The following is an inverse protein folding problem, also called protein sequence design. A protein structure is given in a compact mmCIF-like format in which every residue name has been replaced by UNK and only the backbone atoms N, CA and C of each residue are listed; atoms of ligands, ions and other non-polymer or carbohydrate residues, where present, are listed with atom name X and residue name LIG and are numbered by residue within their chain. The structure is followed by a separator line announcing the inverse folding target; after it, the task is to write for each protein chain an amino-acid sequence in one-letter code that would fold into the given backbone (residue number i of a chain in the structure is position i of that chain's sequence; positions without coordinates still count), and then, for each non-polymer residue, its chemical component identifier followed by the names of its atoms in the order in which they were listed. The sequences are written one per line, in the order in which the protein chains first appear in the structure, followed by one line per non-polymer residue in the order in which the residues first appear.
data_IF_333162238963
#
_entry.id   IF_333162238963
#
_cell.length_a   1.000
_cell.length_b   1.000
_cell.length_c   1.000
_cell.angle_alpha   90.00
_cell.angle_beta   90.00
_cell.angle_gamma   90.00
#
_symmetry.space_group_name_H-M   'P 1'
#
loop_
_entity.id
_entity.type
_entity.pdbx_description
1 polymer ?
#
# COMPACT_ATOMS: atom_id res chain seq x y z
N UNK A 1 3.29 2.59 13.91
CA UNK A 1 4.25 3.14 12.88
C UNK A 1 4.56 2.15 12.15
N UNK A 2 6.35 1.81 12.21
CA UNK A 2 6.93 0.71 11.31
C UNK A 2 6.84 -0.51 11.74
N UNK A 3 6.61 -0.63 13.22
CA UNK A 3 5.75 -2.21 13.66
C UNK A 3 4.53 -2.65 13.06
N UNK A 4 3.48 -1.45 12.92
CA UNK A 4 2.14 -1.94 12.46
C UNK A 4 2.35 -1.95 10.94
N UNK A 5 3.54 -1.68 9.86
CA UNK A 5 3.28 -2.10 8.67
C UNK A 5 4.44 -3.31 8.45
N UNK A 6 5.28 -3.46 9.74
CA UNK A 6 6.16 -4.88 9.78
C UNK A 6 4.95 -6.31 9.89
N UNK A 7 3.61 -5.79 10.89
CA UNK A 7 2.55 -7.15 10.85
C UNK A 7 2.01 -7.27 10.18
N UNK A 8 1.44 -6.14 9.59
CA UNK A 8 0.72 -5.91 7.82
C UNK A 8 1.29 -6.90 7.34
N UNK A 9 2.54 -6.46 6.95
CA UNK A 9 3.30 -7.06 5.73
C UNK A 9 3.71 -9.03 6.47
N UNK A 10 3.88 -9.20 7.25
CA UNK A 10 3.80 -10.48 7.48
C UNK A 10 2.63 -11.74 7.79
N UNK A 11 0.95 -10.61 7.90
CA UNK A 11 0.18 -11.05 8.28
C UNK A 11 -0.17 -11.53 6.66
N UNK A 12 0.25 -10.45 5.71
CA UNK A 12 -0.40 -10.76 4.12
C UNK A 12 0.66 -11.87 3.72
N UNK A 13 1.90 -11.86 4.01
CA UNK A 13 2.75 -13.04 3.55
C UNK A 13 2.30 -14.81 4.09
N UNK A 14 1.64 -14.41 5.28
CA UNK A 14 1.30 -15.07 6.02
C UNK A 14 0.57 -16.39 5.45
N UNK A 15 -0.63 -15.05 5.00
CA UNK A 15 -2.12 -15.40 4.36
C UNK A 15 -1.66 -16.36 3.14
N UNK A 16 -0.78 -15.10 1.77
CA UNK A 16 -0.21 -15.80 0.85
C UNK A 16 0.61 -17.17 0.97
N UNK A 17 1.03 -17.43 1.82
CA UNK A 17 1.32 -18.95 1.75
C UNK A 17 0.90 -19.92 2.21
N UNK A 18 -0.47 -19.47 2.84
CA UNK A 18 -2.02 -20.91 3.16
C UNK A 18 -2.45 -20.63 1.97
N UNK A 19 -3.08 -19.85 1.32
CA UNK A 19 -3.78 -19.44 -0.07
C UNK A 19 -3.20 -19.81 -1.45
N UNK A 20 -2.28 -19.37 -1.39
CA UNK A 20 -1.28 -19.54 -2.49
C UNK A 20 0.16 -19.64 -2.65
N UNK A 21 -0.23 -21.41 -2.27
CA UNK A 21 1.79 -22.06 -1.78
C UNK A 21 2.31 -22.34 -3.11
N UNK A 22 1.41 -21.92 -4.18
CA UNK A 22 2.51 -21.79 -5.81
C UNK A 22 3.58 -20.58 -5.76
N UNK A 23 3.21 -19.20 -4.94
CA UNK A 23 3.97 -18.44 -4.69
C UNK A 23 5.39 -18.62 -4.18
N UNK A 24 6.31 -19.06 -4.86
CA UNK A 24 7.34 -19.40 -4.08
C UNK A 24 8.48 -17.79 -3.59
N UNK A 25 7.81 -17.22 -4.29
CA UNK A 25 8.86 -15.39 -3.86
C UNK A 25 7.62 -14.48 -4.06
N UNK A 26 6.86 -14.42 -3.09
CA UNK A 26 6.45 -12.93 -2.99
C UNK A 26 6.35 -11.84 -3.82
N UNK A 27 5.28 -10.63 -4.00
CA UNK A 27 5.69 -9.61 -4.61
C UNK A 27 5.42 -8.48 -3.68
N UNK A 28 5.89 -7.19 -3.29
CA UNK A 28 4.88 -6.54 -2.79
C UNK A 28 4.77 -5.14 -3.92
N UNK A 29 4.12 -4.09 -4.18
CA UNK A 29 3.52 -3.43 -5.19
C UNK A 29 3.78 -2.26 -4.34
N UNK A 30 4.48 -1.21 -4.37
CA UNK A 30 4.37 0.34 -3.75
C UNK A 30 4.83 1.43 -4.76
N UNK A 31 4.26 2.96 -4.69
CA UNK A 31 5.08 3.75 -5.19
C UNK A 31 6.46 4.56 -4.65
N UNK A 32 6.73 4.67 -5.17
CA UNK A 32 8.42 5.23 -4.84
C UNK A 32 8.31 6.31 -3.94
N UNK A 33 7.39 6.81 -3.07
CA UNK A 33 7.07 7.67 -2.26
C UNK A 33 6.60 6.94 -1.30
N UNK A 34 6.46 5.21 -1.10
CA UNK A 34 6.03 4.34 -0.44
C UNK A 34 7.56 4.45 0.81
N UNK A 35 6.89 4.47 2.16
CA UNK A 35 7.51 4.37 3.24
C UNK A 35 8.95 3.33 3.40
N UNK A 36 10.51 3.68 3.47
CA UNK A 36 11.04 3.00 3.25
C UNK A 36 11.66 1.65 3.96
N UNK A 37 11.39 1.52 4.91
CA UNK A 37 11.35 0.20 6.00
C UNK A 37 10.95 -0.61 5.04
N UNK A 38 9.96 -0.86 4.14
CA UNK A 38 9.92 -2.18 3.53
C UNK A 38 11.48 -2.74 3.04
N UNK A 39 12.07 -2.15 2.69
CA UNK A 39 13.29 -2.78 2.16
C UNK A 39 14.30 -3.37 3.33
N UNK A 40 13.87 -2.75 4.23
CA UNK A 40 13.90 -3.63 5.68
C UNK A 40 13.60 -4.65 5.78
N UNK A 41 12.47 -4.53 5.63
CA UNK A 41 11.26 -6.09 5.60
C UNK A 41 11.29 -6.97 4.55
N UNK A 42 12.00 -6.75 3.47
CA UNK A 42 12.33 -7.28 2.41
C UNK A 42 13.67 -8.76 2.63
N UNK A 43 14.18 -7.81 3.78
CA UNK A 43 15.61 -8.94 4.29
C UNK A 43 15.05 -9.83 5.21
N UNK A 44 13.80 -9.43 6.25
CA UNK A 44 13.22 -10.57 7.27
C UNK A 44 12.35 -11.31 6.53
N UNK A 45 11.75 -11.25 5.40
CA UNK A 45 10.74 -12.09 5.26
C UNK A 45 10.62 -12.27 4.05
N UNK A 46 11.73 -12.46 3.13
CA UNK A 46 12.29 -12.74 2.13
C UNK A 46 11.09 -12.57 0.61
N UNK A 47 10.51 -11.44 0.44
CA UNK A 47 9.75 -11.17 -0.32
C UNK A 47 10.34 -10.16 -1.17
N UNK A 48 9.95 -9.64 -2.62
CA UNK A 48 10.11 -8.64 -3.05
C UNK A 48 9.67 -7.76 -3.31
N UNK A 49 10.35 -6.04 -3.56
CA UNK A 49 9.50 -4.59 -3.45
C UNK A 49 9.65 -4.19 -5.35
N UNK A 50 8.22 -4.39 -5.57
CA UNK A 50 8.24 -3.53 -6.90
C UNK A 50 7.70 -2.40 -6.65
N UNK A 51 8.50 -1.05 -6.57
CA UNK A 51 8.33 0.18 -6.38
C UNK A 51 8.41 0.66 -8.03
N UNK A 52 6.54 1.60 -8.20
CA UNK A 52 6.48 2.10 -9.13
C UNK A 52 6.28 3.53 -9.69
N UNK A 53 6.76 3.98 -10.47
CA UNK A 53 6.64 5.89 -10.56
C UNK A 53 5.83 6.44 -9.84
N UNK A 54 5.75 7.51 -9.75
CA UNK A 54 4.77 8.72 -9.19
C UNK A 54 4.37 9.78 -10.15
N UNK A 55 3.50 10.35 -10.16
CA UNK A 55 3.08 11.51 -10.94
C UNK A 55 3.68 12.68 -10.22
N UNK A 56 3.57 13.94 -11.16
CA UNK A 56 4.45 15.17 -11.05
C UNK A 56 3.75 15.64 -9.82
N UNK A 57 2.09 15.19 -9.12
CA UNK A 57 2.34 15.57 -7.77
C UNK A 57 2.54 14.54 -7.07
N UNK A 58 3.81 13.97 -7.14
CA UNK A 58 4.22 12.84 -5.97
C UNK A 58 3.19 11.49 -5.65
N UNK A 59 2.32 11.61 -6.31
CA UNK A 59 1.17 9.84 -5.88
C UNK A 59 1.17 9.16 -7.47
N UNK A 60 0.74 8.19 -6.11
CA UNK A 60 0.47 6.65 -6.74
C UNK A 60 0.12 6.64 -8.20
N UNK A 61 0.70 6.47 -9.13
CA UNK A 61 0.00 6.52 -10.60
C UNK A 61 -0.65 5.07 -10.38
N UNK A 62 -1.96 4.97 -10.90
CA UNK A 62 -3.26 4.03 -10.88
C UNK A 62 -2.40 3.57 -11.71
N UNK A 63 -2.14 3.71 -12.94
CA UNK A 63 -2.35 2.70 -14.40
C UNK A 63 -1.26 1.68 -14.14
N UNK A 64 0.05 2.53 -13.56
CA UNK A 64 1.34 2.10 -13.01
C UNK A 64 1.62 0.77 -11.90
N UNK A 65 0.79 1.18 -11.27
CA UNK A 65 0.69 0.46 -9.58
C UNK A 65 -0.35 -0.96 -10.50
N UNK A 66 -0.91 -1.10 -11.10
CA UNK A 66 -1.97 -2.10 -11.75
C UNK A 66 -1.57 -2.92 -12.53
N UNK A 67 -0.38 -2.08 -13.26
CA UNK A 67 1.05 -2.74 -14.70
C UNK A 67 1.84 -3.70 -13.86
N UNK A 68 2.39 -3.37 -13.00
CA UNK A 68 3.07 -3.87 -12.02
C UNK A 68 2.73 -5.23 -10.98
N UNK A 69 1.35 -5.39 -11.24
CA UNK A 69 0.43 -6.55 -10.22
C UNK A 69 0.95 -8.02 -11.31
N UNK A 70 1.63 -8.91 -11.02
CA UNK A 70 2.01 -9.90 -11.19
C UNK A 70 1.22 -11.37 -10.16
N UNK A 71 1.26 -12.53 -10.76
CA UNK A 71 0.98 -13.60 -10.42
C UNK A 71 1.54 -14.04 -9.20
N UNK A 72 2.67 -13.36 -8.86
CA UNK A 72 3.74 -13.62 -7.71
C UNK A 72 3.11 -12.17 -6.67
N UNK A 73 2.55 -11.02 -6.86
CA UNK A 73 1.76 -9.86 -6.17
C UNK A 73 0.49 -10.53 -4.70
N UNK A 74 1.28 -10.08 -3.84
CA UNK A 74 0.45 -10.16 -2.36
C UNK A 74 -0.12 -9.14 -1.88
N UNK A 75 0.56 -8.43 -1.90
CA UNK A 75 0.47 -6.52 -1.27
C UNK A 75 0.43 -5.65 -2.23
N UNK A 76 -0.20 -4.90 -1.93
CA UNK A 76 -0.19 -2.98 -2.91
C UNK A 76 0.03 -1.88 -1.26
N UNK A 77 0.58 -1.37 -1.57
CA UNK A 77 0.95 0.29 -0.63
C UNK A 77 0.24 1.15 -1.22
N UNK A 78 -0.56 1.74 -0.32
CA UNK A 78 -1.21 3.29 -0.73
C UNK A 78 -1.08 4.05 0.76
N UNK A 79 -0.79 5.53 0.56
CA UNK A 79 -0.21 6.01 1.96
C UNK A 79 -1.05 7.45 1.79
N UNK A 80 -1.53 7.76 2.89
CA UNK A 80 -2.64 8.64 3.42
C UNK A 80 -2.06 9.34 4.67
N UNK A 81 -1.49 10.41 4.59
CA UNK A 81 -0.40 10.82 3.36
C UNK A 81 1.05 10.12 3.56
N UNK A 82 1.46 10.36 2.43
CA UNK A 82 3.18 9.94 2.17
C UNK A 82 4.28 10.67 3.07
N UNK A 83 5.13 9.68 3.92
CA UNK A 83 5.84 10.38 4.71
C UNK A 83 6.77 11.40 3.99
N UNK A 84 7.18 11.78 2.90
CA UNK A 84 7.90 12.01 2.17
C UNK A 84 7.50 13.68 1.62
N UNK A 85 6.27 13.46 1.27
CA UNK A 85 5.70 15.07 0.62
C UNK A 85 4.38 15.16 1.01
N UNK A 86 3.74 14.29 2.19
CA UNK A 86 2.80 14.82 2.57
C UNK A 86 1.45 14.79 1.77
N UNK A 87 1.27 13.73 0.66
CA UNK A 87 0.26 13.78 -0.54
C UNK A 87 -0.39 12.52 -0.19
N UNK A 88 -1.68 12.24 -0.19
CA UNK A 88 -2.43 11.00 -0.48
C UNK A 88 -2.54 10.36 -1.84
N UNK A 89 -2.42 9.19 -1.60
CA UNK A 89 -2.11 8.36 -2.74
C UNK A 89 -4.21 8.41 -3.38
N UNK A 90 -4.38 7.47 -4.45
CA UNK A 90 -5.73 7.48 -4.75
C UNK A 90 -6.40 6.11 -4.67
N UNK A 91 -6.36 6.20 -3.15
CA UNK A 91 -6.39 4.72 -2.55
C UNK A 91 -8.15 3.99 -2.64
N UNK A 92 -9.28 4.58 -3.40
CA UNK A 92 -10.09 3.78 -4.10
C UNK A 92 -9.83 3.08 -5.13
N UNK A 93 -9.31 4.03 -6.45
CA UNK A 93 -8.78 3.07 -7.43
C UNK A 93 -7.99 1.85 -7.05
N UNK A 94 -6.90 2.14 -6.08
CA UNK A 94 -6.09 0.87 -5.47
C UNK A 94 -6.62 0.14 -5.07
N UNK A 95 -7.38 0.52 -3.85
CA UNK A 95 -8.64 -0.92 -3.43
C UNK A 95 -8.93 -1.28 -4.60
N UNK A 96 -9.68 -1.08 -5.57
CA UNK A 96 -10.75 -1.69 -6.86
C UNK A 96 -9.60 -2.81 -7.64
N UNK A 97 -8.19 -2.27 -7.34
CA UNK A 97 -7.37 -2.71 -8.65
C UNK A 97 -6.98 -4.24 -7.51
N UNK A 98 -6.72 -4.09 -6.03
CA UNK A 98 -6.30 -5.27 -5.07
C UNK A 98 -7.31 -6.04 -4.78
N UNK A 99 -8.70 -5.88 -5.44
CA UNK A 99 -9.81 -5.99 -5.06
C UNK A 99 -9.92 -7.74 -6.68
N UNK A 100 -9.74 -6.32 -7.61
CA UNK A 100 -9.72 -7.25 -8.99
C UNK A 100 -8.55 -8.51 -8.60
N UNK A 101 -7.65 -8.66 -8.00
CA UNK A 101 -6.71 -9.37 -7.97
C UNK A 101 -5.98 -10.33 -7.26
N UNK A 102 -7.58 -9.84 -6.39
CA UNK A 102 -7.26 -10.77 -4.83
C UNK A 102 -6.58 -10.74 -4.08
N UNK A 103 -5.71 -9.70 -4.04
CA UNK A 103 -4.13 -9.22 -3.05
C UNK A 103 -4.96 -8.19 -1.82
N UNK A 104 -3.70 -8.05 -1.22
CA UNK A 104 -4.17 -7.22 0.22
C UNK A 104 -4.07 -5.59 -0.40
N UNK A 105 -4.49 -4.80 0.08
CA UNK A 105 -4.67 -3.43 0.01
C UNK A 105 -4.03 -2.65 1.53
N UNK A 106 -2.80 -2.17 1.99
CA UNK A 106 -2.74 -1.75 2.58
C UNK A 106 -2.01 0.03 2.53
N UNK A 107 -3.43 0.50 3.79
CA UNK A 107 -3.17 1.96 3.73
C UNK A 107 -2.52 2.20 4.66
N UNK A 108 -1.12 2.79 4.36
CA UNK A 108 -0.88 3.50 5.58
C UNK A 108 -1.14 4.91 5.68
N UNK A 109 -1.36 4.63 6.95
CA UNK A 109 -2.34 6.22 7.53
C UNK A 109 -1.68 6.61 9.08
N UNK A 110 -0.76 5.91 9.38
CA UNK A 110 0.19 6.18 10.57
C UNK A 110 -0.02 7.51 10.72
N UNK A 111 0.17 8.27 10.46
CA UNK A 111 -0.40 10.09 10.44
C UNK A 111 -1.11 10.40 10.04
N UNK A 112 -1.55 10.09 8.49
CA UNK A 112 -2.74 10.79 8.80
C UNK A 112 -4.48 10.23 9.26
N UNK A 113 -4.00 9.05 10.01
CA UNK A 113 -5.21 8.01 9.62
C UNK A 113 -6.36 8.61 11.73
N UNK A 114 -4.98 9.80 12.15
CA UNK A 114 -5.94 10.62 13.36
C UNK A 114 -6.17 11.67 12.92
N UNK A 115 -5.64 12.21 12.23
CA UNK A 115 -5.75 13.86 11.53
C UNK A 115 -6.84 13.51 10.80
N UNK A 116 -7.42 13.21 9.81
CA UNK A 116 -8.26 12.94 8.57
C UNK A 116 -9.36 13.38 8.75
N UNK A 117 -10.36 12.72 10.13
CA UNK A 117 -11.28 12.92 10.35
C UNK A 117 -11.66 14.35 10.82
N UNK A 118 -11.02 14.82 11.53
CA UNK A 118 -11.15 16.70 12.08
C UNK A 118 -10.83 17.25 11.05
N UNK A 119 -9.83 16.94 9.90
CA UNK A 119 -9.54 17.76 8.56
C UNK A 119 -11.06 18.07 7.63
N UNK A 120 -11.53 16.40 7.63
CA UNK A 120 -12.58 16.79 7.23
C UNK A 120 -13.97 17.53 7.96
N UNK A 121 -14.24 17.42 9.33
CA UNK A 121 -14.97 18.55 9.97
C UNK A 121 -14.59 19.71 9.67
N UNK A 122 -13.85 20.21 9.16
CA UNK A 122 -13.22 21.70 9.09
C UNK A 122 -13.17 22.01 7.57
N UNK A 123 -14.14 21.13 6.84
CA UNK A 123 -14.73 21.11 5.40
C UNK A 123 -13.63 21.43 4.59
N UNK A 124 -12.71 20.29 4.75
CA UNK A 124 -11.52 20.16 3.96
C UNK A 124 -11.80 18.46 2.84
N UNK A 125 -11.79 18.76 1.86
CA UNK A 125 -12.02 17.77 1.09
C UNK A 125 -10.68 16.47 1.52
N UNK A 126 -11.13 15.11 1.60
CA UNK A 126 -10.36 13.92 2.63
C UNK A 126 -10.87 12.92 1.47
N UNK A 127 -10.59 12.04 0.79
CA UNK A 127 -10.90 11.41 -0.16
C UNK A 127 -10.99 10.00 1.40
N UNK A 128 -11.83 9.03 0.56
CA UNK A 128 -12.42 7.63 1.45
C UNK A 128 -10.53 6.98 1.14
N UNK A 129 -10.39 6.36 2.62
CA UNK A 129 -9.20 5.91 2.47
C UNK A 129 -8.93 4.54 3.73
N UNK A 130 -10.44 4.25 3.75
CA UNK A 130 -10.69 3.33 5.76
C UNK A 130 -11.31 2.15 5.18
N UNK A 131 -12.13 1.65 6.05
CA UNK A 131 -12.55 0.62 5.47
C UNK A 131 -14.13 0.68 4.76
N UNK A 132 -14.40 1.95 4.75
CA UNK A 132 -15.75 2.52 4.07
C UNK A 132 -15.46 1.70 2.55
N UNK A 133 -14.05 1.80 1.91
CA UNK A 133 -14.08 1.44 0.54
C UNK A 133 -14.58 -0.20 0.26
#
# INVERSE_FOLDING_TARGET
GSESLFLATAAALANAKERRPDIARPEIVIPQTGYPTFEKYERYFGYTIRRVPVDENFRAIVSAMSEAVSENTVMMLASMPSWSHGVCDPVRELAEIASQHGIWLHVDACVGGFLAPFVRELGRDVPDFDFRL
#
